data_IF_729588535444
#
_entry.id   IF_729588535444
#
_cell.length_a   1.000
_cell.length_b   1.000
_cell.length_c   1.000
_cell.angle_alpha   90.00
_cell.angle_beta   90.00
_cell.angle_gamma   90.00
#
_symmetry.space_group_name_H-M   'P 1'
#
loop_
_entity.id
_entity.type
_entity.pdbx_description
1 polymer ?
#
# COMPACT_ATOMS: atom_id res chain seq x y z
N UNK A 1 30.80 -3.06 -13.19
CA UNK A 1 29.71 -3.34 -14.03
C UNK A 1 29.71 -5.50 -13.94
N UNK A 2 30.64 -5.33 -13.78
CA UNK A 2 30.48 -7.62 -13.31
C UNK A 2 29.65 -7.71 -12.14
N UNK A 3 29.07 -7.08 -11.10
CA UNK A 3 28.29 -7.32 -10.26
C UNK A 3 26.93 -6.87 -10.74
N UNK A 4 26.61 -6.08 -10.92
CA UNK A 4 25.14 -5.59 -11.70
C UNK A 4 24.82 -6.90 -12.59
N UNK A 5 25.82 -7.31 -13.51
CA UNK A 5 25.35 -8.52 -14.34
C UNK A 5 25.25 -9.83 -13.54
N UNK A 6 25.53 -10.21 -12.39
CA UNK A 6 25.43 -11.42 -11.76
C UNK A 6 24.24 -10.95 -10.88
N UNK A 7 23.83 -10.10 -10.33
CA UNK A 7 22.78 -9.47 -9.54
C UNK A 7 21.47 -9.86 -11.12
N UNK A 8 21.58 -9.56 -12.27
CA UNK A 8 20.37 -9.67 -12.98
C UNK A 8 20.66 -10.96 -13.78
N UNK A 9 21.12 -12.25 -13.88
CA UNK A 9 20.97 -13.08 -13.68
C UNK A 9 20.26 -13.80 -12.39
N UNK A 10 20.93 -13.59 -11.43
CA UNK A 10 20.24 -13.81 -10.16
C UNK A 10 18.50 -13.22 -10.24
N UNK A 11 18.49 -12.38 -10.34
CA UNK A 11 16.64 -11.57 -10.63
C UNK A 11 16.19 -12.39 -11.93
N UNK A 12 16.58 -12.79 -13.24
CA UNK A 12 16.03 -13.63 -13.89
C UNK A 12 15.96 -15.18 -13.32
N UNK A 13 16.42 -15.51 -12.68
CA UNK A 13 16.79 -16.87 -11.56
C UNK A 13 15.47 -16.67 -10.92
N UNK A 14 15.55 -15.88 -9.92
CA UNK A 14 13.92 -15.89 -9.37
C UNK A 14 13.05 -15.43 -10.01
N UNK A 15 12.79 -14.67 -10.74
CA UNK A 15 11.58 -14.01 -11.83
C UNK A 15 11.04 -15.62 -12.19
N UNK A 16 11.85 -16.78 -12.80
CA UNK A 16 11.37 -17.48 -13.56
C UNK A 16 10.94 -18.54 -12.74
N UNK A 17 11.98 -18.94 -11.27
CA UNK A 17 10.71 -19.27 -9.95
C UNK A 17 9.57 -19.11 -9.86
N UNK A 18 9.36 -18.03 -9.87
CA UNK A 18 8.12 -17.18 -9.50
C UNK A 18 7.20 -17.83 -10.34
N UNK A 19 7.39 -17.38 -11.81
CA UNK A 19 6.46 -17.52 -12.99
C UNK A 19 6.39 -19.28 -12.65
N UNK A 20 6.52 -20.28 -11.99
CA UNK A 20 6.87 -21.89 -12.41
C UNK A 20 5.91 -22.40 -11.08
N UNK A 21 5.75 -21.52 -9.70
CA UNK A 21 5.38 -22.27 -8.79
C UNK A 21 4.31 -20.72 -8.59
N UNK A 22 3.21 -21.50 -8.52
CA UNK A 22 2.23 -20.55 -7.87
C UNK A 22 2.30 -20.57 -6.07
N UNK A 23 2.78 -21.32 -5.36
CA UNK A 23 3.34 -20.96 -4.05
C UNK A 23 4.38 -20.66 -3.67
N UNK A 24 5.49 -20.20 -4.76
CA UNK A 24 6.72 -19.49 -3.99
C UNK A 24 5.98 -17.97 -3.64
N UNK A 25 6.43 -17.56 -2.24
CA UNK A 25 6.28 -16.57 -1.14
C UNK A 25 7.85 -15.38 -1.36
N UNK A 26 7.46 -14.48 -0.79
CA UNK A 26 8.47 -13.55 -1.22
C UNK A 26 9.59 -14.13 -0.45
N UNK A 27 9.28 -14.42 0.86
CA UNK A 27 10.52 -15.01 1.52
C UNK A 27 11.66 -15.89 1.08
N UNK A 28 10.95 -17.53 0.14
CA UNK A 28 11.54 -18.03 -0.40
C UNK A 28 12.24 -17.18 -1.46
N UNK A 29 11.91 -16.09 -1.99
CA UNK A 29 12.90 -15.30 -2.99
C UNK A 29 13.97 -14.68 -2.42
N UNK A 30 13.93 -14.11 -1.02
CA UNK A 30 14.68 -13.90 -0.46
C UNK A 30 15.94 -14.71 0.19
N UNK A 31 15.25 -15.84 0.83
CA UNK A 31 16.26 -16.80 0.90
C UNK A 31 17.21 -17.68 -0.33
N UNK A 32 16.54 -18.05 -1.32
CA UNK A 32 16.90 -18.35 -2.84
C UNK A 32 18.31 -16.68 -2.87
N UNK A 33 17.59 -15.55 -3.13
CA UNK A 33 19.03 -14.53 -3.34
C UNK A 33 20.37 -14.82 -2.39
N UNK A 34 19.99 -14.44 -0.44
CA UNK A 34 20.76 -15.05 0.20
C UNK A 34 22.22 -16.39 0.23
N UNK A 35 20.83 -17.65 -0.60
CA UNK A 35 21.57 -18.58 -0.16
C UNK A 35 23.05 -18.45 -1.90
N UNK A 36 22.29 -17.22 -2.83
CA UNK A 36 23.25 -17.25 -4.63
C UNK A 36 24.11 -16.26 -4.55
N UNK A 37 24.25 -15.52 -3.39
CA UNK A 37 24.97 -14.76 -3.38
C UNK A 37 25.80 -13.96 -1.95
N UNK A 38 26.80 -14.20 -1.41
CA UNK A 38 27.26 -13.43 -0.12
C UNK A 38 27.68 -11.79 -0.59
N UNK A 39 27.40 -10.91 -1.63
CA UNK A 39 27.47 -10.51 -2.22
C UNK A 39 26.43 -8.80 -1.60
N UNK A 40 26.62 -7.93 -0.69
CA UNK A 40 25.30 -7.39 -0.42
C UNK A 40 24.95 -6.71 -1.09
N UNK A 41 25.75 -5.86 -2.26
CA UNK A 41 25.28 -5.06 -3.50
C UNK A 41 25.28 -6.01 -4.44
N UNK A 42 25.29 -6.92 -4.91
CA UNK A 42 24.58 -8.09 -5.62
C UNK A 42 23.18 -8.45 -5.19
N UNK A 43 23.28 -8.54 -3.98
CA UNK A 43 21.57 -8.75 -3.54
C UNK A 43 20.57 -7.91 -3.85
N UNK A 44 21.20 -6.58 -3.11
CA UNK A 44 20.51 -5.74 -3.23
C UNK A 44 19.82 -5.30 -4.62
N UNK A 45 20.94 -4.94 -5.50
CA UNK A 45 20.78 -4.56 -6.89
C UNK A 45 19.56 -5.66 -7.24
N UNK A 46 19.89 -7.21 -7.22
CA UNK A 46 18.86 -8.33 -7.65
C UNK A 46 17.82 -7.81 -7.28
N UNK A 47 17.61 -7.92 -5.78
CA UNK A 47 16.25 -7.96 -5.17
C UNK A 47 15.10 -6.41 -5.69
N UNK A 48 15.96 -5.19 -6.38
CA UNK A 48 15.19 -4.04 -6.22
C UNK A 48 14.69 -4.22 -7.92
N UNK A 49 15.67 -5.25 -8.68
CA UNK A 49 14.98 -5.70 -9.92
C UNK A 49 13.53 -6.65 -10.11
N UNK A 50 14.08 -7.88 -8.95
CA UNK A 50 12.70 -8.33 -8.61
C UNK A 50 11.69 -7.73 -8.32
N UNK A 51 11.89 -6.82 -7.51
CA UNK A 51 10.63 -6.27 -7.06
C UNK A 51 10.22 -5.33 -8.12
N UNK A 52 10.56 -4.45 -8.54
CA UNK A 52 10.56 -3.62 -9.59
C UNK A 52 9.73 -3.93 -10.91
N UNK A 53 10.18 -5.78 -11.13
CA UNK A 53 9.61 -5.95 -12.34
C UNK A 53 8.13 -7.12 -11.66
N UNK A 54 8.24 -7.41 -10.40
CA UNK A 54 6.24 -7.65 -9.66
C UNK A 54 5.58 -6.68 -9.95
N UNK A 55 5.74 -5.49 -9.47
CA UNK A 55 5.44 -4.04 -8.94
C UNK A 55 4.63 -3.61 -10.02
N UNK A 56 5.53 -3.84 -11.22
CA UNK A 56 5.38 -3.33 -12.76
C UNK A 56 4.87 -4.20 -13.50
N UNK A 57 4.26 -5.33 -13.58
CA UNK A 57 4.41 -6.54 -14.21
C UNK A 57 3.23 -6.31 -15.33
N UNK A 58 2.08 -6.10 -14.87
CA UNK A 58 0.74 -5.40 -15.65
C UNK A 58 0.75 -4.76 -16.70
N UNK A 59 1.67 -3.67 -16.18
CA UNK A 59 2.08 -2.66 -17.49
C UNK A 59 3.27 -2.76 -17.91
N UNK A 60 4.50 -4.07 -17.70
CA UNK A 60 5.11 -4.00 -18.43
C UNK A 60 4.48 -5.58 -19.33
N UNK A 61 4.05 -6.16 -19.12
CA UNK A 61 3.77 -7.44 -19.73
C UNK A 61 2.32 -6.76 -21.04
N UNK A 62 1.62 -5.42 -20.75
CA UNK A 62 1.34 -5.17 -21.55
C UNK A 62 1.70 -4.25 -22.08
N UNK A 63 2.65 -3.17 -22.25
CA UNK A 63 3.96 -2.68 -23.40
C UNK A 63 4.51 -3.90 -24.17
N UNK A 64 4.56 -4.63 -23.28
CA UNK A 64 5.64 -5.96 -24.21
C UNK A 64 4.74 -6.75 -25.42
N UNK A 65 3.35 -6.54 -24.99
CA UNK A 65 2.34 -7.35 -25.78
C UNK A 65 1.81 -6.68 -26.88
N UNK A 66 1.64 -4.99 -26.62
CA UNK A 66 1.75 -3.77 -27.50
C UNK A 66 3.26 -3.87 -28.62
N UNK A 67 3.82 -4.56 -28.31
CA UNK A 67 5.20 -4.02 -29.29
C UNK A 67 5.54 -5.66 -30.06
N UNK A 68 5.26 -6.61 -29.54
CA UNK A 68 4.79 -7.71 -29.93
C UNK A 68 3.96 -8.19 -31.01
N UNK A 69 3.50 -7.71 -31.94
CA UNK A 69 1.93 -7.89 -32.65
C UNK A 69 2.11 -9.18 -33.37
N UNK A 70 3.23 -9.94 -33.60
CA UNK A 70 3.64 -11.25 -34.24
C UNK A 70 2.99 -12.14 -32.87
N UNK A 71 3.31 -12.22 -31.82
CA UNK A 71 3.78 -13.17 -30.47
C UNK A 71 2.96 -12.73 -29.29
N UNK A 72 2.25 -13.88 -29.16
CA UNK A 72 1.18 -14.00 -27.98
C UNK A 72 1.92 -13.89 -26.66
N UNK A 73 2.02 -13.20 -25.49
CA UNK A 73 2.51 -13.81 -24.14
C UNK A 73 2.72 -14.87 -23.45
N UNK A 74 1.33 -15.66 -23.69
CA UNK A 74 1.31 -16.89 -23.57
C UNK A 74 1.62 -17.93 -24.00
N UNK A 75 2.76 -17.52 -25.34
CA UNK A 75 2.82 -18.54 -26.08
C UNK A 75 5.10 -18.18 -25.83
N UNK A 76 5.41 -17.59 -25.45
CA UNK A 76 6.87 -16.86 -25.03
C UNK A 76 6.91 -17.58 -24.68
N UNK A 77 8.49 -18.37 -24.58
CA UNK A 77 9.65 -18.83 -23.53
C UNK A 77 9.36 -18.13 -22.03
N UNK A 78 9.22 -19.13 -20.80
CA UNK A 78 8.92 -17.77 -19.70
C UNK A 78 10.10 -17.41 -19.52
N UNK A 79 11.51 -17.56 -19.90
CA UNK A 79 12.80 -17.42 -19.64
C UNK A 79 13.10 -15.98 -20.80
N UNK A 80 12.73 -16.09 -22.14
CA UNK A 80 12.39 -15.05 -22.91
C UNK A 80 11.35 -13.77 -22.30
N UNK A 81 10.45 -14.20 -21.73
CA UNK A 81 9.41 -13.33 -21.00
C UNK A 81 9.93 -12.33 -19.71
N UNK A 82 11.20 -13.12 -19.01
CA UNK A 82 11.75 -12.31 -17.75
C UNK A 82 12.48 -11.98 -18.10
N UNK A 83 12.92 -12.13 -19.34
CA UNK A 83 14.08 -10.94 -19.84
C UNK A 83 13.61 -10.16 -20.39
N UNK A 84 12.72 -9.97 -21.00
CA UNK A 84 11.65 -8.77 -21.88
C UNK A 84 11.39 -8.16 -20.45
N UNK A 85 10.75 -8.57 -19.22
CA UNK A 85 10.47 -7.61 -18.30
C UNK A 85 11.05 -7.21 -16.90
N UNK A 86 12.80 -7.53 -17.42
CA UNK A 86 13.86 -7.10 -16.61
C UNK A 86 14.26 -6.12 -17.85
N UNK A 87 14.35 -6.02 -18.75
CA UNK A 87 15.21 -5.09 -19.83
C UNK A 87 13.70 -4.04 -19.50
N UNK A 88 12.71 -3.73 -19.40
CA UNK A 88 11.92 -3.21 -19.92
C UNK A 88 11.41 -1.92 -18.76
N UNK A 89 11.60 -3.08 -17.30
CA UNK A 89 11.54 -1.98 -16.36
C UNK A 89 13.15 -1.07 -16.12
N UNK A 90 14.02 -1.71 -16.40
CA UNK A 90 15.79 -1.22 -16.15
C UNK A 90 15.12 0.06 -17.68
N UNK A 91 14.55 -0.16 -18.53
CA UNK A 91 14.25 1.11 -19.07
C UNK A 91 13.51 2.03 -19.06
N UNK A 92 12.46 1.79 -18.63
CA UNK A 92 11.50 2.83 -17.52
C UNK A 92 11.19 3.39 -16.06
N UNK A 93 12.25 2.66 -15.78
CA UNK A 93 12.22 2.48 -14.13
C UNK A 93 13.43 2.76 -13.20
N UNK A 94 14.45 2.84 -14.12
CA UNK A 94 15.94 2.38 -13.71
C UNK A 94 16.84 3.89 -14.52
N UNK A 95 16.35 5.37 -14.06
CA UNK A 95 17.11 6.13 -14.56
C UNK A 95 18.49 6.17 -13.97
N UNK A 96 19.30 5.78 -13.62
CA UNK A 96 20.38 5.25 -12.74
C UNK A 96 21.01 4.50 -13.92
N UNK A 97 20.40 3.83 -14.73
CA UNK A 97 21.45 2.49 -15.88
C UNK A 97 20.85 3.28 -17.12
N UNK A 98 21.81 3.15 -18.10
CA UNK A 98 21.83 4.29 -19.54
C UNK A 98 20.85 2.95 -20.28
N UNK A 99 20.17 3.19 -21.24
CA UNK A 99 19.09 2.61 -22.14
C UNK A 99 19.86 1.46 -22.67
N UNK A 100 21.24 2.37 -23.62
CA UNK A 100 21.77 1.00 -24.10
C UNK A 100 22.47 -0.28 -23.19
N UNK A 101 22.62 -0.34 -22.24
CA UNK A 101 23.50 -0.42 -21.39
C UNK A 101 22.16 -1.89 -20.49
N UNK A 102 21.30 -0.88 -20.83
CA UNK A 102 19.82 -1.99 -20.58
C UNK A 102 19.42 -3.38 -21.68
N UNK A 103 19.77 -2.56 -22.81
CA UNK A 103 18.68 -3.48 -23.45
C UNK A 103 20.39 -4.63 -23.92
N UNK A 104 21.37 -4.38 -23.95
CA UNK A 104 22.70 -5.01 -23.78
C UNK A 104 22.83 -6.38 -22.81
N UNK A 105 22.91 -5.93 -21.70
CA UNK A 105 22.95 -7.19 -20.67
C UNK A 105 21.67 -7.55 -20.76
N UNK A 106 20.17 -7.78 -21.45
CA UNK A 106 19.06 -7.94 -21.76
C UNK A 106 18.99 -9.50 -22.49
N UNK A 107 20.07 -9.03 -23.93
CA UNK A 107 20.84 -9.57 -25.16
C UNK A 107 21.27 -10.75 -24.39
N UNK A 108 22.95 -10.26 -23.44
CA UNK A 108 23.48 -10.74 -23.30
C UNK A 108 22.82 -12.14 -22.12
N UNK A 109 21.99 -12.14 -21.54
CA UNK A 109 20.83 -13.04 -20.65
C UNK A 109 20.61 -13.76 -21.53
N UNK A 110 20.15 -13.17 -22.79
CA UNK A 110 19.26 -13.87 -23.77
C UNK A 110 20.12 -15.17 -24.44
N UNK A 111 20.89 -14.28 -24.85
CA UNK A 111 22.29 -15.09 -25.45
C UNK A 111 22.30 -16.49 -24.36
N UNK A 112 22.59 -16.36 -23.09
CA UNK A 112 23.48 -17.59 -22.08
C UNK A 112 22.09 -18.22 -21.51
N UNK A 113 20.70 -17.77 -21.21
CA UNK A 113 19.99 -18.78 -20.38
C UNK A 113 18.78 -19.02 -21.70
N UNK A 114 18.40 -18.93 -22.78
CA UNK A 114 18.04 -18.94 -23.46
C UNK A 114 18.02 -19.53 -25.13
N UNK A 115 17.63 -19.40 -26.22
CA UNK A 115 17.80 -19.79 -27.16
C UNK A 115 18.45 -18.90 -28.07
N UNK A 116 19.49 -19.57 -29.52
CA UNK A 116 20.54 -18.94 -30.38
C UNK A 116 19.27 -17.56 -30.75
N UNK A 117 18.47 -17.41 -31.13
CA UNK A 117 17.86 -16.92 -31.59
C UNK A 117 16.91 -15.58 -30.80
N UNK A 118 16.92 -15.73 -29.50
CA UNK A 118 16.38 -14.78 -28.32
C UNK A 118 16.90 -13.42 -27.63
N UNK A 119 18.51 -13.72 -28.44
CA UNK A 119 19.05 -12.05 -28.70
C UNK A 119 18.70 -11.21 -29.43
N UNK A 120 17.89 -11.88 -30.66
CA UNK A 120 17.87 -10.59 -31.71
C UNK A 120 16.28 -10.46 -31.72
N UNK A 121 15.50 -11.60 -30.61
CA UNK A 121 14.01 -11.39 -30.51
C UNK A 121 14.32 -9.95 -29.91
N UNK A 122 15.03 -10.59 -28.20
CA UNK A 122 14.71 -9.65 -27.56
C UNK A 122 15.13 -7.83 -27.37
N UNK A 123 15.87 -7.69 -28.67
CA UNK A 123 16.54 -6.72 -28.80
C UNK A 123 15.52 -6.00 -29.59
N UNK A 124 15.07 -6.41 -30.51
CA UNK A 124 13.79 -5.78 -31.53
C UNK A 124 12.40 -5.64 -30.44
N UNK A 125 12.33 -6.30 -29.89
CA UNK A 125 11.44 -5.99 -28.62
C UNK A 125 11.75 -4.89 -27.53
N UNK A 126 12.90 -4.39 -27.28
CA UNK A 126 13.07 -3.32 -26.32
C UNK A 126 13.92 -2.29 -27.25
N UNK A 127 14.26 -2.66 -28.24
CA UNK A 127 14.09 -1.31 -29.05
C UNK A 127 13.24 -0.33 -29.80
N UNK A 128 12.08 -1.22 -29.90
CA UNK A 128 10.87 -0.82 -30.32
C UNK A 128 10.09 -0.28 -28.87
N UNK A 129 10.24 -0.79 -27.89
CA UNK A 129 10.04 -0.24 -26.48
C UNK A 129 10.34 1.05 -26.04
N UNK A 130 11.91 0.95 -26.70
CA UNK A 130 12.48 2.17 -25.56
C UNK A 130 12.18 3.20 -26.82
N UNK A 131 11.59 3.02 -28.11
CA UNK A 131 11.84 4.52 -29.41
C UNK A 131 10.10 4.38 -29.02
N UNK A 132 9.17 3.77 -28.61
CA UNK A 132 7.80 4.05 -28.48
C UNK A 132 7.53 4.73 -26.61
N UNK A 133 8.01 4.61 -25.57
CA UNK A 133 8.01 4.54 -24.91
C UNK A 133 9.12 5.13 -23.70
N UNK A 134 10.31 5.54 -24.31
CA UNK A 134 11.26 5.94 -23.88
C UNK A 134 11.29 7.04 -23.12
N UNK A 135 12.22 7.36 -21.95
CA UNK A 135 11.98 8.95 -21.52
C UNK A 135 13.14 9.79 -22.32
N UNK A 136 13.02 9.52 -24.04
CA UNK A 136 14.11 10.11 -24.53
C UNK A 136 13.22 11.40 -24.83
N UNK A 137 14.20 12.61 -25.07
CA UNK A 137 13.19 13.83 -25.33
C UNK A 137 12.45 13.85 -26.86
N UNK A 138 11.46 14.57 -26.66
CA UNK A 138 11.26 14.60 -28.06
C UNK A 138 12.02 15.01 -29.46
N UNK A 139 11.75 13.77 -30.65
CA UNK A 139 12.26 14.55 -32.02
C UNK A 139 11.47 16.08 -32.31
N UNK A 140 12.27 16.96 -32.69
CA UNK A 140 12.26 18.46 -33.39
C UNK A 140 10.58 18.36 -33.91
N UNK A 141 9.96 18.55 -34.19
CA UNK A 141 8.54 18.73 -34.94
C UNK A 141 8.61 18.40 -36.08
N UNK A 142 8.35 17.14 -36.87
CA UNK A 142 7.37 17.04 -38.53
C UNK A 142 6.27 16.36 -37.80
N UNK A 143 5.33 17.12 -38.02
CA UNK A 143 3.78 17.15 -38.64
C UNK A 143 2.93 16.64 -37.17
N UNK A 144 2.07 17.65 -36.75
CA UNK A 144 1.10 17.15 -36.05
C UNK A 144 0.38 16.49 -36.23
N UNK A 145 0.35 15.24 -36.12
CA UNK A 145 -0.84 13.93 -36.06
C UNK A 145 -0.88 13.83 -34.82
N UNK A 146 -2.01 14.14 -34.01
CA UNK A 146 -2.51 13.83 -32.48
C UNK A 146 -2.42 12.91 -32.12
N UNK A 147 -0.98 12.80 -31.18
CA UNK A 147 -1.12 11.47 -30.33
C UNK A 147 -2.22 12.20 -29.40
N UNK A 148 -3.44 11.32 -29.08
CA UNK A 148 -4.37 10.55 -28.32
C UNK A 148 -3.55 10.98 -26.68
N UNK A 149 -3.39 11.80 -26.41
CA UNK A 149 -3.48 11.59 -24.58
C UNK A 149 -3.87 10.47 -24.06
N UNK A 150 -2.95 9.63 -23.40
CA UNK A 150 -3.82 8.55 -22.53
C UNK A 150 -4.70 8.85 -21.84
N UNK A 151 -5.97 8.20 -21.91
CA UNK A 151 -7.01 9.11 -21.25
C UNK A 151 -6.55 8.92 -19.81
N UNK A 152 -6.59 10.03 -19.37
CA UNK A 152 -6.10 10.50 -17.58
C UNK A 152 -7.12 9.57 -17.17
N UNK A 153 -7.11 8.51 -15.93
CA UNK A 153 -7.50 8.09 -14.75
C UNK A 153 -8.77 8.79 -14.65
N UNK A 154 -9.91 8.65 -15.04
CA UNK A 154 -11.02 9.64 -14.51
C UNK A 154 -11.58 9.04 -13.46
N UNK A 155 -10.90 9.47 -11.64
CA UNK A 155 -11.39 8.59 -10.45
C UNK A 155 -12.64 9.41 -10.12
N UNK A 156 -13.14 10.20 -10.85
CA UNK A 156 -14.64 10.50 -10.81
C UNK A 156 -15.42 10.97 -9.05
N UNK A 157 -15.68 10.52 -8.45
CA UNK A 157 -16.18 10.71 -7.07
C UNK A 157 -15.60 9.61 -6.11
N UNK A 158 -15.16 10.16 -5.12
CA UNK A 158 -14.16 9.30 -4.48
C UNK A 158 -14.07 9.58 -2.79
N UNK A 159 -14.55 8.08 -2.18
CA UNK A 159 -14.35 8.01 -0.74
C UNK A 159 -12.86 7.48 -0.82
N UNK A 160 -12.06 7.99 -0.08
CA UNK A 160 -10.82 7.82 0.45
C UNK A 160 -10.02 7.20 1.78
N UNK A 161 -11.33 6.99 2.63
CA UNK A 161 -11.01 6.99 3.94
C UNK A 161 -12.33 5.70 4.36
N UNK A 162 -11.88 4.49 3.76
CA UNK A 162 -13.09 3.62 4.31
C UNK A 162 -12.25 1.94 5.27
N UNK A 163 -13.12 1.45 6.23
CA UNK A 163 -12.42 0.25 6.72
C UNK A 163 -13.39 -1.15 6.58
N UNK A 164 -12.89 -2.32 6.31
CA UNK A 164 -13.26 -3.53 6.61
C UNK A 164 -13.11 -4.34 7.94
N UNK A 165 -14.01 -5.25 7.69
CA UNK A 165 -13.92 -6.34 8.92
C UNK A 165 -12.45 -7.04 9.37
N UNK A 166 -11.29 -6.89 8.47
CA UNK A 166 -10.12 -7.07 8.28
C UNK A 166 -9.63 -6.13 9.33
N UNK A 167 -9.76 -5.14 9.60
CA UNK A 167 -9.22 -4.27 11.16
C UNK A 167 -10.71 -3.81 11.85
N UNK A 168 -11.37 -3.04 11.91
CA UNK A 168 -12.16 -2.39 12.89
C UNK A 168 -14.02 -2.57 12.14
N UNK A 169 -13.87 -2.60 11.17
CA UNK A 169 -14.73 -2.29 10.31
C UNK A 169 -15.77 -3.49 10.74
N UNK A 170 -16.87 -3.47 9.91
CA UNK A 170 -18.18 -5.01 10.12
C UNK A 170 -18.57 -5.45 8.37
N UNK A 171 -17.95 -4.92 7.48
CA UNK A 171 -18.57 -5.32 6.17
C UNK A 171 -16.94 -6.21 5.75
N UNK A 172 -17.07 -6.88 4.55
CA UNK A 172 -16.05 -7.75 4.09
C UNK A 172 -15.34 -7.06 3.04
N UNK A 173 -14.23 -6.87 2.48
CA UNK A 173 -13.85 -6.20 1.13
C UNK A 173 -14.60 -5.97 0.43
N UNK A 174 -15.16 -7.46 0.02
CA UNK A 174 -16.18 -7.41 -1.22
C UNK A 174 -17.57 -7.27 -1.31
N UNK A 175 -18.36 -6.78 0.09
CA UNK A 175 -19.07 -6.07 0.56
C UNK A 175 -19.08 -4.51 0.49
N UNK A 176 -18.01 -4.13 0.57
CA UNK A 176 -17.40 -2.87 0.95
C UNK A 176 -17.72 -2.34 -0.40
N UNK A 177 -17.19 -3.13 -1.81
CA UNK A 177 -16.96 -2.97 -3.04
C UNK A 177 -17.71 -2.66 -3.94
N UNK A 178 -19.05 -4.10 -3.15
CA UNK A 178 -20.55 -3.70 -3.90
C UNK A 178 -21.37 -2.29 -3.29
N UNK A 179 -21.03 -2.17 -2.14
CA UNK A 179 -21.91 -1.19 -1.63
C UNK A 179 -21.26 0.21 -1.90
N UNK A 180 -20.20 0.49 -2.14
CA UNK A 180 -19.40 1.55 -2.95
C UNK A 180 -20.23 1.68 -4.32
N UNK A 181 -20.14 0.31 -5.64
CA UNK A 181 -20.84 0.81 -6.56
C UNK A 181 -22.26 0.84 -6.57
N UNK A 182 -22.98 0.33 -5.77
CA UNK A 182 -24.47 0.30 -5.58
C UNK A 182 -24.72 1.90 -4.69
N UNK A 183 -24.17 2.82 -4.29
CA UNK A 183 -24.03 4.30 -3.87
C UNK A 183 -23.59 5.06 -4.94
N UNK A 184 -23.17 4.72 -6.36
CA UNK A 184 -22.39 5.36 -7.18
C UNK A 184 -21.07 5.55 -7.17
N UNK A 185 -20.28 5.41 -6.21
CA UNK A 185 -19.05 6.11 -6.30
C UNK A 185 -18.37 5.02 -7.24
N UNK A 186 -17.26 5.88 -7.82
CA UNK A 186 -16.49 4.98 -8.88
C UNK A 186 -14.75 4.91 -8.62
N UNK A 187 -14.67 5.76 -7.05
CA UNK A 187 -13.33 5.35 -6.39
C UNK A 187 -13.43 5.27 -5.33
N UNK A 188 -12.32 3.86 -4.60
CA UNK A 188 -12.23 3.85 -2.99
C UNK A 188 -11.16 3.83 -3.20
N UNK A 189 -10.75 3.77 -1.83
CA UNK A 189 -9.74 3.59 -0.92
C UNK A 189 -9.97 2.71 0.53
N UNK A 190 -9.30 1.29 0.53
CA UNK A 190 -9.95 0.50 1.59
C UNK A 190 -8.37 1.25 2.56
N UNK A 191 -8.58 1.44 3.67
CA UNK A 191 -7.68 1.98 4.61
C UNK A 191 -7.41 1.56 6.12
N UNK A 192 -7.59 0.27 5.84
CA UNK A 192 -7.88 -0.62 7.51
C UNK A 192 -6.62 -0.26 8.16
N UNK A 193 -6.90 -0.20 9.73
CA UNK A 193 -5.85 -0.07 10.32
C UNK A 193 -4.91 -1.06 10.67
N UNK A 194 -3.71 -0.44 10.25
CA UNK A 194 -2.38 -1.12 10.54
C UNK A 194 -2.44 -3.02 9.80
N UNK A 195 -3.04 -2.53 8.87
CA UNK A 195 -3.04 -4.02 7.52
C UNK A 195 -3.44 -3.39 6.37
N UNK A 196 -2.92 -4.22 5.47
CA UNK A 196 -3.07 -4.48 4.00
C UNK A 196 -3.97 -5.05 3.21
N UNK A 197 -4.54 -6.22 4.29
CA UNK A 197 -5.17 -7.15 3.87
C UNK A 197 -6.58 -6.86 3.11
N UNK A 198 -7.18 -6.21 3.41
CA UNK A 198 -8.43 -5.55 2.73
C UNK A 198 -8.49 -5.35 1.88
N UNK A 199 -7.65 -4.29 1.57
CA UNK A 199 -7.03 -3.63 -0.24
C UNK A 199 -6.86 -4.57 -0.92
N UNK A 200 -6.31 -5.41 -0.56
CA UNK A 200 -5.68 -6.58 -1.40
C UNK A 200 -6.78 -7.24 -1.92
N UNK A 201 -7.52 -7.78 -1.04
CA UNK A 201 -8.70 -8.50 -1.39
C UNK A 201 -9.73 -7.62 -2.08
N UNK A 202 -9.99 -6.35 -1.62
CA UNK A 202 -10.92 -5.64 -2.30
C UNK A 202 -10.44 -5.27 -3.98
N UNK A 203 -9.27 -5.01 -4.28
CA UNK A 203 -8.33 -4.53 -5.60
C UNK A 203 -8.67 -6.07 -6.44
N UNK A 204 -8.48 -7.22 -5.35
CA UNK A 204 -9.16 -8.43 -6.64
C UNK A 204 -10.37 -8.44 -7.15
N UNK A 205 -11.48 -8.23 -6.07
CA UNK A 205 -12.73 -7.97 -5.78
C UNK A 205 -13.07 -7.48 -6.97
N UNK A 206 -12.47 -6.09 -7.33
CA UNK A 206 -12.82 -4.95 -7.95
C UNK A 206 -12.70 -5.02 -9.38
N UNK A 207 -11.64 -5.74 -9.82
CA UNK A 207 -11.15 -5.92 -11.12
C UNK A 207 -12.37 -6.17 -12.11
N UNK A 208 -12.30 -5.74 -13.16
CA UNK A 208 -13.52 -5.95 -14.21
C UNK A 208 -14.82 -4.99 -13.87
N UNK A 209 -14.97 -4.83 -12.25
CA UNK A 209 -16.10 -4.06 -12.26
C UNK A 209 -16.00 -2.16 -12.09
N UNK A 210 -16.95 -1.62 -12.13
CA UNK A 210 -17.09 -0.03 -12.45
C UNK A 210 -16.40 0.82 -11.61
N UNK A 211 -15.62 0.19 -10.70
CA UNK A 211 -14.65 1.04 -9.49
C UNK A 211 -13.31 0.71 -9.72
N UNK A 212 -12.64 2.22 -9.10
CA UNK A 212 -11.39 1.97 -8.69
C UNK A 212 -10.83 1.95 -7.31
N UNK A 213 -10.17 0.63 -7.05
CA UNK A 213 -9.81 0.75 -5.73
C UNK A 213 -8.58 0.77 -5.69
N UNK A 214 -8.27 2.17 -4.57
CA UNK A 214 -6.77 2.83 -4.38
C UNK A 214 -6.12 2.06 -3.50
N UNK A 215 -5.14 1.43 -3.56
CA UNK A 215 -3.89 0.85 -2.30
C UNK A 215 -3.75 1.84 -1.07
N UNK A 216 -4.60 2.05 -0.27
CA UNK A 216 -4.58 2.59 0.94
C UNK A 216 -4.26 1.77 2.45
N UNK A 217 -3.77 2.35 3.37
CA UNK A 217 -3.81 1.97 4.56
C UNK A 217 -3.80 3.15 5.85
N UNK A 218 -4.46 3.14 6.89
CA UNK A 218 -4.23 3.71 7.75
C UNK A 218 -3.27 3.47 9.28
N UNK A 219 -2.20 4.36 9.01
CA UNK A 219 -0.91 3.72 9.89
C UNK A 219 -1.11 4.49 11.84
N UNK A 220 -1.48 3.67 12.60
CA UNK A 220 -1.25 4.55 13.81
C UNK A 220 -0.23 4.64 14.26
N UNK A 221 -0.10 6.37 14.97
CA UNK A 221 1.11 6.72 15.19
C UNK A 221 0.82 7.31 16.29
N UNK A 222 2.03 7.94 17.35
CA UNK A 222 1.92 8.22 18.38
C UNK A 222 2.89 9.72 18.92
N UNK A 223 2.19 10.30 18.95
CA UNK A 223 2.77 11.61 19.33
C UNK A 223 2.22 12.33 20.49
N UNK A 224 2.55 12.30 21.57
CA UNK A 224 2.27 12.47 22.77
C UNK A 224 1.81 13.88 23.00
N UNK A 225 0.87 13.80 23.78
CA UNK A 225 0.00 12.66 24.73
C UNK A 225 -0.97 11.53 24.48
N UNK A 226 -0.82 11.64 22.66
CA UNK A 226 -2.15 10.89 21.92
C UNK A 226 -1.78 10.48 20.64
N UNK A 227 -2.58 9.45 20.33
CA UNK A 227 -2.38 8.97 18.73
C UNK A 227 -2.83 9.78 17.97
N UNK A 228 -2.49 9.61 16.76
CA UNK A 228 -2.69 10.02 15.77
C UNK A 228 -2.55 9.21 14.43
N UNK A 229 -3.53 9.77 13.31
CA UNK A 229 -3.82 8.42 12.14
C UNK A 229 -2.83 9.36 11.34
N UNK A 230 -1.95 8.35 10.40
CA UNK A 230 -1.65 9.00 9.05
C UNK A 230 -2.21 7.82 7.81
N UNK A 231 -2.88 8.13 6.92
CA UNK A 231 -3.18 7.46 6.21
C UNK A 231 -2.19 7.37 4.62
N UNK A 232 -2.22 6.71 4.08
CA UNK A 232 -1.54 6.47 2.97
C UNK A 232 -2.68 5.65 1.68
N UNK A 233 -1.71 6.01 0.88
CA UNK A 233 -2.39 6.23 -0.51
C UNK A 233 -1.40 5.95 -1.72
N UNK A 234 -2.27 4.77 -2.94
CA UNK A 234 -1.37 4.51 -3.92
C UNK A 234 0.09 3.52 -3.45
N UNK A 235 0.13 2.78 -2.16
CA UNK A 235 0.86 1.92 -1.42
C UNK A 235 1.19 0.71 -2.60
N UNK A 236 2.76 0.22 -2.52
CA UNK A 236 2.81 -1.11 -3.02
C UNK A 236 2.57 -2.03 -1.55
N UNK A 237 1.99 -2.61 -1.53
CA UNK A 237 0.96 -3.50 -0.92
C UNK A 237 2.05 -4.92 -0.16
N UNK A 238 3.26 -4.93 -1.24
CA UNK A 238 3.88 -6.11 -1.32
C UNK A 238 5.48 -5.14 -0.85
N UNK A 239 5.77 -4.07 0.05
CA UNK A 239 6.61 -3.37 -0.56
C UNK A 239 7.32 -4.16 1.09
N UNK A 240 8.57 -4.70 1.32
CA UNK A 240 8.50 -5.53 2.17
C UNK A 240 8.89 -4.87 3.60
N UNK A 241 9.47 -3.29 3.88
CA UNK A 241 9.33 -2.77 4.93
C UNK A 241 8.26 -2.69 5.22
N UNK A 242 7.00 -1.91 4.70
CA UNK A 242 5.74 -2.28 5.53
C UNK A 242 5.42 -3.47 5.58
N UNK A 243 5.58 -4.78 4.96
CA UNK A 243 5.12 -5.73 5.11
C UNK A 243 5.73 -6.25 6.54
N UNK A 244 6.84 -5.95 6.92
CA UNK A 244 7.76 -6.58 8.23
C UNK A 244 7.25 -5.66 8.91
N UNK A 245 6.53 -4.28 8.70
CA UNK A 245 6.38 -3.43 10.26
C UNK A 245 4.90 -3.73 10.58
N UNK A 246 4.02 -3.84 9.70
CA UNK A 246 2.84 -4.35 9.97
C UNK A 246 2.66 -5.97 10.52
N UNK A 247 3.36 -7.14 10.43
CA UNK A 247 3.46 -8.42 10.66
C UNK A 247 4.29 -8.04 12.27
N UNK A 248 5.66 -7.15 12.29
CA UNK A 248 5.67 -6.95 13.95
C UNK A 248 4.77 -6.12 14.76
N UNK A 249 3.92 -5.34 14.40
CA UNK A 249 3.08 -4.30 14.84
C UNK A 249 1.83 -5.55 15.38
N UNK A 250 1.54 -6.52 14.28
CA UNK A 250 0.63 -7.58 14.58
C UNK A 250 0.89 -8.08 15.48
N UNK A 251 2.37 -8.43 15.90
CA UNK A 251 2.93 -9.66 16.56
C UNK A 251 3.05 -8.82 18.10
N UNK A 252 3.32 -7.67 18.05
CA UNK A 252 2.97 -6.70 19.38
C UNK A 252 2.24 -6.58 19.90
N UNK A 253 1.12 -6.67 19.10
CA UNK A 253 -0.58 -6.65 19.71
C UNK A 253 -0.52 -7.42 20.09
N UNK A 254 -0.76 -8.67 20.20
CA UNK A 254 -0.92 -10.33 20.49
C UNK A 254 0.25 -9.94 21.91
N UNK A 255 1.38 -9.72 21.90
CA UNK A 255 2.16 -9.67 23.07
C UNK A 255 1.51 -8.99 23.98
N UNK A 256 0.91 -7.59 23.20
CA UNK A 256 0.27 -6.96 24.55
C UNK A 256 -0.86 -7.44 25.22
N UNK A 257 -2.13 -8.15 24.30
CA UNK A 257 -3.12 -8.73 24.82
C UNK A 257 -2.47 -10.18 25.71
N UNK A 258 -1.54 -10.69 25.70
CA UNK A 258 -1.13 -11.88 27.18
C UNK A 258 -0.83 -10.83 27.95
N UNK A 259 0.06 -9.68 28.01
CA UNK A 259 0.62 -8.65 29.46
C UNK A 259 -0.76 -7.82 29.91
N UNK A 260 -1.86 -7.59 28.78
CA UNK A 260 -2.99 -7.34 29.65
C UNK A 260 -4.03 -8.12 30.81
N UNK A 261 -4.19 -9.66 29.79
CA UNK A 261 -4.31 -10.59 30.57
C UNK A 261 -3.91 -11.09 31.50
N UNK A 262 -2.22 -10.90 31.66
CA UNK A 262 -1.72 -11.34 32.83
C UNK A 262 -2.12 -10.41 34.05
N UNK A 263 -2.30 -8.72 34.02
CA UNK A 263 -2.69 -7.49 34.85
C UNK A 263 -3.98 -8.31 35.30
N UNK A 264 -4.76 -8.37 34.49
CA UNK A 264 -5.99 -8.89 35.02
C UNK A 264 -6.19 -9.78 36.00
N UNK A 265 -5.56 -11.10 35.42
CA UNK A 265 -5.08 -12.20 36.77
C UNK A 265 -4.88 -11.70 38.21
N UNK A 266 -4.25 -11.00 37.95
CA UNK A 266 -3.96 -10.56 39.73
C UNK A 266 -4.80 -9.08 39.64
N UNK A 267 -5.99 -9.03 39.23
CA UNK A 267 -6.78 -8.15 39.88
C UNK A 267 -8.07 -8.94 39.56
N UNK A 268 -7.88 -10.37 39.52
CA UNK A 268 -9.25 -11.45 40.04
C UNK A 268 -10.32 -11.24 38.99
N UNK A 269 -9.49 -10.95 37.41
CA UNK A 269 -10.14 -11.00 36.39
C UNK A 269 -10.10 -11.76 35.44
N UNK A 270 -10.62 -13.10 35.87
CA UNK A 270 -10.08 -14.48 34.86
C UNK A 270 -10.89 -13.96 33.82
N UNK A 271 -10.03 -13.64 32.77
CA UNK A 271 -10.02 -13.77 31.08
C UNK A 271 -8.91 -14.67 30.39
N UNK A 272 -9.56 -15.05 28.97
CA UNK A 272 -8.48 -15.83 28.11
C UNK A 272 -7.78 -15.10 26.81
N UNK A 273 -7.16 -14.76 26.63
CA UNK A 273 -6.52 -14.55 25.67
C UNK A 273 -7.18 -14.82 24.41
N UNK A 274 -6.89 -16.12 24.59
CA UNK A 274 -7.51 -17.20 23.13
C UNK A 274 -9.02 -17.07 22.77
N UNK A 275 -9.75 -16.30 24.05
CA UNK A 275 -11.05 -16.02 23.80
C UNK A 275 -10.99 -14.48 23.13
N UNK A 276 -10.04 -13.38 23.89
CA UNK A 276 -9.98 -12.54 22.55
C UNK A 276 -9.91 -12.67 21.29
N UNK A 277 -8.78 -13.25 21.10
CA UNK A 277 -8.28 -13.75 19.96
C UNK A 277 -9.42 -14.08 19.07
N UNK A 278 -10.32 -15.27 19.66
CA UNK A 278 -10.71 -15.74 18.89
C UNK A 278 -12.00 -14.79 18.48
N UNK A 279 -12.62 -13.87 19.43
CA UNK A 279 -13.43 -13.07 19.19
C UNK A 279 -12.79 -11.83 18.48
N UNK A 280 -11.41 -11.54 18.12
CA UNK A 280 -11.18 -10.03 17.24
C UNK A 280 -11.15 -11.33 15.86
N UNK A 281 -11.45 -12.76 15.45
CA UNK A 281 -11.29 -13.18 14.56
C UNK A 281 -10.15 -13.19 13.31
N UNK A 282 -10.42 -12.27 12.30
CA UNK A 282 -9.08 -12.00 11.51
C UNK A 282 -8.86 -10.52 11.45
N UNK A 283 -9.58 -9.78 12.27
CA UNK A 283 -9.25 -8.80 13.11
C UNK A 283 -8.01 -8.43 13.90
N UNK A 284 -7.77 -7.26 13.67
CA UNK A 284 -5.71 -6.86 14.87
C UNK A 284 -6.52 -7.07 16.08
N UNK A 285 -6.25 -8.01 17.15
CA UNK A 285 -7.09 -8.21 18.32
C UNK A 285 -6.09 -5.86 18.93
N UNK A 286 -7.55 -5.75 19.84
CA UNK A 286 -7.31 -4.66 20.37
C UNK A 286 -8.04 -4.57 21.85
N UNK A 287 -8.18 -3.49 22.43
CA UNK A 287 -8.40 -2.81 24.05
C UNK A 287 -10.04 -3.61 23.76
N UNK A 288 -10.52 -2.97 22.95
CA UNK A 288 -11.97 -3.49 22.25
C UNK A 288 -12.37 -4.75 22.88
N UNK A 289 -11.86 -5.72 21.95
CA UNK A 289 -11.82 -7.21 21.87
C UNK A 289 -11.47 -7.78 23.93
N UNK A 290 -10.61 -6.88 24.36
CA UNK A 290 -10.40 -7.11 25.86
C UNK A 290 -11.94 -7.13 26.70
N UNK A 291 -12.01 -5.76 26.54
CA UNK A 291 -13.27 -4.77 27.06
C UNK A 291 -14.38 -5.84 27.10
N UNK A 292 -14.86 -6.19 26.16
CA UNK A 292 -16.11 -7.06 25.04
C UNK A 292 -16.07 -8.08 25.83
N UNK A 293 -14.55 -9.09 26.07
CA UNK A 293 -14.54 -10.13 26.76
C UNK A 293 -14.77 -9.99 28.48
N UNK A 294 -14.21 -9.11 29.19
CA UNK A 294 -14.52 -8.80 30.28
C UNK A 294 -15.97 -8.58 30.73
N UNK A 295 -16.93 -7.78 30.04
CA UNK A 295 -17.62 -7.35 29.79
C UNK A 295 -18.77 -8.68 29.77
N UNK A 296 -18.72 -9.63 28.34
CA UNK A 296 -19.54 -10.98 28.46
C UNK A 296 -19.29 -12.05 29.76
N UNK A 297 -17.99 -11.84 30.28
CA UNK A 297 -18.08 -11.83 31.39
C UNK A 297 -18.66 -11.82 32.62
N UNK A 298 -19.63 -10.71 32.85
CA UNK A 298 -20.31 -9.90 33.57
C UNK A 298 -19.50 -9.39 35.16
N UNK A 299 -18.14 -8.73 34.88
CA UNK A 299 -17.32 -7.90 35.63
C UNK A 299 -17.67 -6.79 36.06
N UNK A 300 -17.64 -6.26 34.46
CA UNK A 300 -18.18 -4.67 34.56
C UNK A 300 -20.34 -4.92 34.21
N UNK A 301 -20.85 -3.87 34.28
CA UNK A 301 -22.13 -3.79 33.88
C UNK A 301 -22.02 -3.01 32.23
N UNK A 302 -21.04 -2.12 31.75
CA UNK A 302 -20.81 -1.53 30.69
C UNK A 302 -19.38 -1.20 30.07
N UNK A 303 -19.10 -1.14 28.71
CA UNK A 303 -17.76 -1.43 28.59
C UNK A 303 -17.35 0.08 29.21
N UNK A 304 -18.33 1.34 29.15
CA UNK A 304 -16.91 2.27 29.57
C UNK A 304 -16.45 2.50 30.83
N UNK A 305 -17.56 1.05 31.74
CA UNK A 305 -17.08 0.77 33.16
C UNK A 305 -15.97 0.05 33.37
N UNK A 306 -15.55 -1.17 32.03
CA UNK A 306 -14.07 -2.33 32.10
C UNK A 306 -12.93 -0.78 31.58
N UNK A 307 -13.29 0.29 30.63
CA UNK A 307 -12.28 0.87 30.47
C UNK A 307 -11.88 1.72 32.17
N UNK A 308 -12.92 2.61 32.70
CA UNK A 308 -12.59 2.80 33.88
C UNK A 308 -12.07 1.93 34.98
N UNK A 309 -12.04 0.75 35.09
CA UNK A 309 -11.53 0.41 36.09
C UNK A 309 -10.64 -1.09 35.84
N UNK A 310 -10.46 -1.35 34.76
CA UNK A 310 -8.96 -2.16 34.47
C UNK A 310 -8.48 -1.77 33.06
N UNK A 311 -8.84 -1.43 31.93
CA UNK A 311 -7.62 -1.24 30.69
C UNK A 311 -7.54 -0.06 30.39
N UNK A 312 -8.72 1.15 30.41
CA UNK A 312 -8.23 2.43 30.04
C UNK A 312 -7.41 2.95 30.67
N UNK A 313 -6.43 3.92 29.82
CA UNK A 313 -5.01 4.90 29.78
C UNK A 313 -4.90 5.34 31.50
N UNK A 314 -3.87 4.60 32.10
CA UNK A 314 -3.52 4.73 33.33
C UNK A 314 -3.79 3.61 34.22
N UNK A 315 -4.78 2.87 33.84
CA UNK A 315 -5.77 1.58 34.50
C UNK A 315 -4.87 0.93 35.31
N UNK A 316 -5.29 0.23 35.91
CA UNK A 316 -4.51 -1.30 36.43
C UNK A 316 -4.01 -2.09 35.40
N UNK A 317 -4.42 -2.51 34.38
CA UNK A 317 -4.05 -3.47 33.60
C UNK A 317 -3.88 -2.64 32.10
N UNK A 318 -3.87 -1.53 32.43
CA UNK A 318 -3.34 -0.89 31.00
C UNK A 318 -1.91 -1.05 30.73
N UNK A 319 -1.62 -1.81 29.66
CA UNK A 319 -0.56 -1.69 28.79
C UNK A 319 0.05 -0.73 27.57
N UNK A 320 0.68 -0.21 27.45
CA UNK A 320 0.79 0.59 26.44
C UNK A 320 1.43 0.29 24.79
N UNK A 321 0.36 0.68 23.94
CA UNK A 321 0.88 0.18 22.37
C UNK A 321 2.37 0.77 22.12
N UNK A 322 2.77 -0.31 21.42
CA UNK A 322 4.07 0.12 20.43
C UNK A 322 3.74 0.12 19.18
N UNK A 323 3.81 2.01 19.24
CA UNK A 323 3.49 2.74 17.59
C UNK A 323 4.55 3.45 17.04
N UNK A 324 4.14 3.45 15.56
CA UNK A 324 5.10 4.31 15.09
C UNK A 324 5.30 5.80 15.51
N UNK A 325 6.35 6.56 15.53
CA UNK A 325 6.43 7.91 15.35
C UNK A 325 5.60 8.12 13.92
N UNK A 326 5.09 9.64 13.91
CA UNK A 326 4.42 10.20 12.80
C UNK A 326 5.44 10.14 11.43
N UNK A 327 6.79 10.61 11.86
CA UNK A 327 7.74 10.35 10.81
C UNK A 327 8.11 9.22 10.30
N UNK A 328 8.17 7.95 10.99
CA UNK A 328 8.29 6.89 10.80
C UNK A 328 7.07 6.06 9.82
N UNK A 329 5.92 6.86 10.31
CA UNK A 329 4.67 6.20 9.47
C UNK A 329 4.85 6.95 7.88
N UNK A 330 4.87 8.06 8.03
CA UNK A 330 5.25 9.17 6.96
C UNK A 330 6.11 8.16 6.06
N UNK A 331 7.54 8.29 6.56
CA UNK A 331 8.52 7.51 5.91
C UNK A 331 8.29 6.19 5.22
N UNK A 332 7.29 5.28 6.03
CA UNK A 332 7.07 3.79 5.98
C UNK A 332 6.25 4.06 4.29
N UNK A 333 5.08 4.80 4.28
CA UNK A 333 4.38 4.93 3.24
C UNK A 333 5.12 5.70 2.28
N UNK A 334 5.65 6.68 2.22
CA UNK A 334 6.91 7.06 1.07
C UNK A 334 7.79 6.15 0.44
N UNK A 335 8.26 5.05 1.13
CA UNK A 335 9.48 3.85 0.94
C UNK A 335 8.41 2.83 0.50
N UNK A 336 7.20 2.64 0.31
CA UNK A 336 6.08 2.12 0.24
C UNK A 336 5.72 2.72 -1.59
N UNK A 337 6.11 3.48 -1.87
CA UNK A 337 5.72 4.25 -3.25
C UNK A 337 4.50 4.99 -3.53
N UNK A 338 3.67 5.50 -1.89
CA UNK A 338 2.24 6.10 -1.28
C UNK A 338 2.71 7.60 -0.95
N UNK A 339 1.62 8.35 -0.89
CA UNK A 339 1.13 9.24 -0.80
C UNK A 339 0.87 9.38 0.89
N UNK A 340 1.27 10.34 1.73
CA UNK A 340 0.63 10.26 2.89
C UNK A 340 -0.35 11.18 3.04
N UNK A 341 -1.38 11.34 4.24
CA UNK A 341 -2.14 11.93 4.49
C UNK A 341 -2.62 12.25 6.28
N UNK A 342 -2.83 13.42 6.72
CA UNK A 342 -3.17 13.51 7.99
C UNK A 342 -4.48 13.21 8.27
N UNK A 343 -5.05 12.14 9.29
CA UNK A 343 -6.34 11.79 9.17
C UNK A 343 -6.98 12.47 10.08
N UNK A 344 -8.44 12.69 9.69
CA UNK A 344 -9.49 13.65 10.49
C UNK A 344 -8.63 14.50 11.54
N UNK A 345 -7.67 15.53 11.37
CA UNK A 345 -6.95 16.26 12.50
C UNK A 345 -8.40 16.90 13.48
N UNK A 346 -9.68 17.54 13.22
CA UNK A 346 -10.27 17.92 13.87
C UNK A 346 -10.90 17.18 15.11
N UNK A 347 -10.70 15.80 15.20
CA UNK A 347 -11.03 14.94 16.13
C UNK A 347 -9.63 15.36 17.09
N UNK A 348 -8.55 15.16 16.93
CA UNK A 348 -7.02 15.24 17.39
C UNK A 348 -6.98 16.64 18.09
N UNK A 349 -7.71 18.11 16.94
CA UNK A 349 -7.23 19.51 17.60
C UNK A 349 -6.21 19.72 18.30
N UNK A 350 -4.89 19.25 17.24
CA UNK A 350 -3.40 19.28 17.42
C UNK A 350 -3.17 19.89 16.03
N UNK A 351 -3.45 21.25 15.62
CA UNK A 351 -3.04 21.84 14.07
C UNK A 351 -1.16 21.93 14.27
N UNK A 352 -1.36 22.35 15.24
CA UNK A 352 0.16 22.88 15.71
C UNK A 352 1.85 21.92 15.10
N UNK A 353 0.70 20.00 14.98
CA UNK A 353 2.03 19.22 14.38
C UNK A 353 2.08 19.37 13.10
N UNK A 354 1.22 20.03 12.08
CA UNK A 354 0.77 19.64 11.19
C UNK A 354 2.26 20.48 10.16
N UNK A 355 2.86 21.57 10.97
CA UNK A 355 4.18 22.04 10.42
C UNK A 355 5.08 21.15 10.39
N UNK A 356 5.71 20.02 11.57
CA UNK A 356 6.21 19.04 11.72
C UNK A 356 6.01 17.88 10.88
N UNK A 357 4.82 17.65 10.58
CA UNK A 357 4.62 16.35 9.81
C UNK A 357 5.10 17.21 8.26
N UNK A 358 4.60 18.42 7.83
CA UNK A 358 4.85 18.43 6.96
C UNK A 358 6.40 18.68 6.28
N UNK A 359 7.66 18.78 7.57
CA UNK A 359 8.55 18.79 7.37
C UNK A 359 9.34 17.09 7.03
N UNK A 360 8.42 16.42 7.68
CA UNK A 360 8.51 14.76 7.31
C UNK A 360 8.14 14.71 5.90
N UNK A 361 7.42 15.57 5.12
CA UNK A 361 7.18 14.87 3.94
C UNK A 361 5.93 14.61 3.75
N UNK A 362 4.75 14.94 4.30
CA UNK A 362 3.20 14.80 4.82
C UNK A 362 2.82 15.55 3.43
N UNK A 363 1.98 14.46 2.30
CA UNK A 363 1.75 14.65 0.78
C UNK A 363 0.40 15.77 1.12
N UNK A 364 -0.91 15.56 2.10
CA UNK A 364 -1.71 15.74 2.23
C UNK A 364 -2.35 15.47 3.69
N UNK A 365 -3.72 15.95 3.68
CA UNK A 365 -4.40 16.53 4.66
C UNK A 365 -5.74 16.04 4.60
N UNK A 366 -6.51 15.20 5.48
CA UNK A 366 -8.37 14.58 5.23
C UNK A 366 -8.98 16.22 5.75
N UNK A 367 -9.37 16.88 4.93
CA UNK A 367 -10.79 18.28 5.18
C UNK A 367 -11.67 17.72 5.11
N UNK A 368 -12.29 17.06 4.10
CA UNK A 368 -13.39 16.71 3.89
C UNK A 368 -13.76 15.08 4.72
N UNK A 369 -14.00 15.36 6.38
CA UNK A 369 -14.44 14.47 7.51
C UNK A 369 -15.76 14.20 7.66
N UNK A 370 -17.16 13.46 7.74
CA UNK A 370 -18.28 13.39 8.19
C UNK A 370 -18.77 14.29 9.83
N UNK A 371 -17.52 14.43 10.38
CA UNK A 371 -17.24 15.11 11.84
C UNK A 371 -16.93 16.42 12.01
N UNK A 372 -16.20 16.98 10.71
CA UNK A 372 -15.62 18.12 10.36
C UNK A 372 -17.29 19.56 10.34
N UNK A 373 -16.93 20.28 10.63
CA UNK A 373 -17.81 21.49 10.95
C UNK A 373 -17.49 22.40 9.54
N UNK A 374 -18.54 23.12 9.12
CA UNK A 374 -17.88 24.68 7.62
C UNK A 374 -16.58 24.78 8.22
N UNK A 375 -16.78 25.40 9.59
CA UNK A 375 -15.37 26.37 10.04
C UNK A 375 -14.28 25.10 9.57
N UNK A 376 -14.05 24.14 10.27
CA UNK A 376 -12.97 23.19 10.05
C UNK A 376 -12.42 22.65 8.62
N UNK A 377 -13.57 22.51 7.73
CA UNK A 377 -13.37 22.49 6.42
C UNK A 377 -12.48 23.85 5.87
N UNK A 378 -13.10 24.86 6.21
CA UNK A 378 -13.02 26.31 5.79
C UNK A 378 -10.95 26.42 6.40
N UNK A 379 -11.05 25.75 7.60
CA UNK A 379 -9.54 26.02 8.38
C UNK A 379 -8.57 24.90 7.91
N UNK A 380 -9.06 23.99 7.08
CA UNK A 380 -8.34 22.79 7.01
C UNK A 380 -7.73 23.05 5.60
N UNK A 381 -8.71 23.94 4.64
CA UNK A 381 -8.19 24.27 3.61
C UNK A 381 -7.45 25.38 3.54
N UNK A 382 -7.61 26.22 4.79
CA UNK A 382 -6.10 27.45 4.59
C UNK A 382 -4.94 26.92 4.97
N UNK A 383 -5.09 25.51 6.04
CA UNK A 383 -3.64 25.35 6.04
C UNK A 383 -3.15 24.39 5.54
N UNK A 384 -3.96 23.28 4.09
CA UNK A 384 -3.75 22.71 3.00
C UNK A 384 -2.63 23.64 1.87
N UNK A 385 -3.39 24.54 1.82
CA UNK A 385 -3.02 25.80 1.06
C UNK A 385 -1.90 26.53 1.45
N UNK A 386 -1.48 26.64 2.69
CA UNK A 386 -0.70 27.35 3.37
C UNK A 386 0.76 26.54 3.03
N UNK A 387 0.42 25.20 3.17
CA UNK A 387 1.96 24.05 3.25
C UNK A 387 1.56 23.53 2.29
N UNK A 388 1.33 23.70 0.79
CA UNK A 388 1.11 23.24 -0.25
C UNK A 388 0.51 21.55 0.09
N UNK A 389 -0.09 20.86 0.95
CA UNK A 389 -0.73 19.77 0.84
C UNK A 389 -1.94 19.74 0.55
N UNK A 390 -2.32 18.25 -0.53
CA UNK A 390 -3.26 18.07 -1.18
C UNK A 390 -4.56 17.87 0.09
N UNK A 391 -5.59 18.38 -0.41
CA UNK A 391 -6.87 18.15 0.48
C UNK A 391 -7.65 16.65 0.01
N UNK A 392 -7.49 15.51 1.11
CA UNK A 392 -8.16 14.41 0.84
C UNK A 392 -10.01 14.52 1.98
N UNK A 393 -10.23 13.28 1.52
CA UNK A 393 -11.55 13.03 2.46
C UNK A 393 -12.10 11.73 2.21
N UNK A 394 -12.98 11.78 3.05
CA UNK A 394 -13.58 9.94 3.10
C UNK A 394 -14.95 9.72 3.99
N UNK A 395 -15.55 9.02 4.08
CA UNK A 395 -16.49 8.61 5.42
C UNK A 395 -16.38 8.13 6.66
N UNK A 396 -15.07 7.70 6.52
CA UNK A 396 -14.50 6.76 7.85
C UNK A 396 -15.14 5.97 7.96
N UNK A 397 -15.59 5.25 7.03
CA UNK A 397 -17.03 4.05 7.34
C UNK A 397 -16.62 3.33 7.75
N UNK A 398 -17.64 2.11 8.81
CA UNK A 398 -16.92 0.82 9.66
C UNK A 398 -17.69 0.27 9.95
N UNK A 399 -18.97 0.47 9.37
CA UNK A 399 -20.20 -0.33 9.20
C UNK A 399 -21.61 0.06 10.41
N UNK A 400 -22.25 -1.48 10.32
CA UNK A 400 -23.03 -1.00 12.00
C UNK A 400 -22.05 -0.17 13.10
N UNK A 401 -20.56 -0.45 12.93
CA UNK A 401 -20.08 0.21 14.08
C UNK A 401 -20.12 1.77 14.41
N UNK A 402 -20.19 2.22 13.10
CA UNK A 402 -20.39 3.90 12.76
C UNK A 402 -21.89 3.85 11.79
N UNK A 403 -22.79 3.78 12.08
CA UNK A 403 -23.69 3.53 11.21
C UNK A 403 -24.43 5.01 10.38
N UNK A 404 -23.88 6.37 11.10
CA UNK A 404 -23.94 7.10 11.02
C UNK A 404 -22.90 7.87 10.12
N UNK A 405 -21.62 7.30 9.52
CA UNK A 405 -21.45 7.22 8.73
C UNK A 405 -20.99 6.06 7.44
N UNK A 406 -22.22 6.19 6.68
CA UNK A 406 -22.16 5.39 5.60
C UNK A 406 -21.54 5.48 4.74
N UNK A 407 -20.59 5.10 3.24
CA UNK A 407 -20.48 5.07 2.58
C UNK A 407 -20.84 6.12 1.49
N UNK A 408 -19.72 6.75 0.85
CA UNK A 408 -20.40 8.20 0.01
C UNK A 408 -20.85 9.30 1.21
N UNK A 409 -21.19 9.04 2.12
CA UNK A 409 -21.50 10.45 3.24
C UNK A 409 -20.90 11.73 2.95
N UNK A 410 -19.25 11.26 2.59
CA UNK A 410 -18.33 12.24 2.30
C UNK A 410 -17.48 11.81 0.91
N UNK A 411 -17.32 12.42 0.21
CA UNK A 411 -16.56 12.18 -0.99
C UNK A 411 -15.96 13.30 -1.90
N UNK A 412 -15.13 13.29 -2.80
CA UNK A 412 -14.00 14.33 -3.51
C UNK A 412 -14.14 13.78 -4.58
N UNK A 413 -14.10 15.01 -5.74
CA UNK A 413 -13.65 14.89 -6.79
C UNK A 413 -12.08 13.88 -7.28
N UNK A 414 -12.40 13.51 -8.21
CA UNK A 414 -11.56 12.42 -9.00
C UNK A 414 -10.41 13.31 -9.02
N UNK A 415 -10.24 14.65 -9.27
CA UNK A 415 -9.29 16.03 -9.59
C UNK A 415 -8.36 15.97 -8.43
N UNK A 416 -8.75 15.85 -7.61
CA UNK A 416 -8.16 15.73 -6.19
C UNK A 416 -7.14 14.35 -5.54
N UNK A 417 -7.59 13.03 -6.08
CA UNK A 417 -6.87 12.05 -6.18
C UNK A 417 -5.99 12.20 -7.31
N UNK A 418 -6.30 12.64 -8.58
CA UNK A 418 -5.11 12.96 -9.58
C UNK A 418 -3.68 13.93 -8.84
N UNK A 419 -4.30 14.79 -8.75
CA UNK A 419 -3.40 15.99 -7.44
C UNK A 419 -2.80 14.86 -6.61
N UNK A 420 -2.88 14.11 -5.53
CA UNK A 420 -2.97 13.21 -4.73
C UNK A 420 -1.38 12.13 -5.33
N UNK A 421 -1.90 11.51 -6.21
CA UNK A 421 -1.27 10.58 -7.20
C UNK A 421 0.26 11.51 -7.94
N UNK A 422 -0.19 12.76 -8.44
CA UNK A 422 0.90 13.48 -8.65
C UNK A 422 2.42 14.13 -7.95
N UNK A 423 1.73 13.98 -6.55
CA UNK A 423 2.55 14.03 -5.50
C UNK A 423 3.69 13.11 -4.91
N UNK A 424 3.71 11.64 -5.44
CA UNK A 424 4.36 10.54 -5.35
C UNK A 424 5.99 11.24 -6.29
N UNK A 425 5.39 11.42 -7.39
CA UNK A 425 6.85 11.68 -8.08
C UNK A 425 7.60 13.49 -8.32
N UNK A 426 7.06 14.00 -6.62
CA UNK A 426 7.62 15.22 -6.52
C UNK A 426 8.68 14.40 -5.23
#
# INVERSE_FOLDING_TARGET
MRNRTIARELALQALYQLDLRSDYMTGDIEAFCKENTDKQDIYQFAMSLIQGCRSHKEEIDEKISRVAEHWDMHRMAIIDKNILRLGVYELQYRQDIPPKVSINEAIDLAKKFSTKNSGTFVNGILDKIYTQFGNGKPPAAAGAENVEAIPEIDYGNADLHVHTNLSDGTMSPEEVVDEAIRLGVTTISITDHDTVDGVIAASRYGQGKNIHVITGIELSAYLAPSEIHILGYFIDVNNLSLQNILKQSHEDRRKRIYAIVEKLHGLNVNVDAEEIFTLAGKASPGRMHVAETIWKHGYCKTMAEVFARYIGDHAPAYVPKKTLTPQQAIELIKNAGGASALAHPGLTQRDQVIEDLVKFGLNGIEVYYPAHTPQDVKKYLTIAKKHNLIATGGSDFHGERKAETPIALVTIPGSLVRELKRSISR
#
